data_IF_394968561525
#
_entry.id   IF_394968561525
#
_cell.length_a   1.000
_cell.length_b   1.000
_cell.length_c   1.000
_cell.angle_alpha   90.00
_cell.angle_beta   90.00
_cell.angle_gamma   90.00
#
_symmetry.space_group_name_H-M   'P 1'
#
loop_
_entity.id
_entity.type
_entity.pdbx_description
1 polymer ?
2 non-polymer ?
3 non-polymer ?
4 water ?
#
# COMPACT_ATOMS: atom_id res chain seq x y z
N UNK A 14 15.28 -6.55 3.85
CA UNK A 14 13.79 -6.58 3.79
C UNK A 14 13.15 -5.55 4.74
N UNK A 15 12.04 -4.97 4.29
CA UNK A 15 11.43 -3.82 4.93
C UNK A 15 10.15 -4.11 5.71
N UNK A 16 9.71 -5.37 5.71
CA UNK A 16 8.59 -5.79 6.55
C UNK A 16 8.99 -5.76 8.02
N UNK A 17 8.11 -5.19 8.84
CA UNK A 17 8.38 -5.06 10.27
C UNK A 17 8.22 -6.36 11.04
N UNK A 18 7.42 -7.29 10.51
CA UNK A 18 7.14 -8.58 11.17
C UNK A 18 7.52 -9.71 10.20
N UNK A 19 8.80 -10.13 10.19
CA UNK A 19 9.23 -11.19 9.27
C UNK A 19 8.40 -12.47 9.34
N UNK A 20 8.12 -13.04 8.17
CA UNK A 20 7.49 -14.36 8.01
C UNK A 20 6.04 -14.48 8.48
N UNK A 21 5.38 -13.37 8.80
CA UNK A 21 4.02 -13.43 9.32
C UNK A 21 3.06 -13.85 8.22
N UNK A 22 1.94 -14.44 8.63
CA UNK A 22 0.92 -14.93 7.72
C UNK A 22 -0.41 -14.23 7.99
N UNK A 23 -1.18 -14.02 6.92
CA UNK A 23 -2.48 -13.38 7.01
C UNK A 23 -3.53 -14.42 7.41
N UNK A 24 -3.51 -14.76 8.70
CA UNK A 24 -4.37 -15.80 9.27
C UNK A 24 -5.10 -15.24 10.48
N UNK A 25 -6.23 -15.86 10.84
CA UNK A 25 -7.11 -15.36 11.89
C UNK A 25 -6.43 -15.18 13.26
N UNK A 26 -5.42 -16.00 13.55
CA UNK A 26 -4.64 -15.87 14.81
C UNK A 26 -3.63 -14.70 14.84
N UNK A 27 -3.40 -14.06 13.69
CA UNK A 27 -2.58 -12.85 13.60
C UNK A 27 -3.50 -11.63 13.82
N UNK A 28 -3.17 -10.72 14.77
CA UNK A 28 -3.94 -9.47 14.91
C UNK A 28 -3.93 -8.58 13.65
N UNK A 29 -2.94 -8.79 12.79
CA UNK A 29 -2.88 -8.09 11.51
C UNK A 29 -3.77 -8.70 10.43
N UNK A 30 -4.57 -9.72 10.77
CA UNK A 30 -5.47 -10.35 9.80
C UNK A 30 -6.36 -9.30 9.13
N UNK A 31 -6.44 -9.34 7.80
CA UNK A 31 -7.34 -8.47 7.06
C UNK A 31 -7.95 -9.23 5.90
N UNK A 32 -9.20 -8.90 5.54
CA UNK A 32 -9.79 -9.51 4.35
C UNK A 32 -9.11 -8.99 3.08
N UNK A 33 -9.39 -9.64 1.96
CA UNK A 33 -8.84 -9.27 0.66
C UNK A 33 -9.98 -8.93 -0.29
N UNK A 34 -10.52 -7.70 -0.21
CA UNK A 34 -11.64 -7.34 -1.07
C UNK A 34 -11.27 -7.31 -2.55
N UNK A 35 -12.14 -7.87 -3.38
CA UNK A 35 -11.95 -7.93 -4.83
C UNK A 35 -13.27 -7.53 -5.47
N UNK A 36 -13.20 -6.75 -6.54
CA UNK A 36 -14.39 -6.37 -7.30
C UNK A 36 -14.02 -6.31 -8.78
N UNK A 37 -15.00 -5.97 -9.61
CA UNK A 37 -14.81 -5.96 -11.07
C UNK A 37 -15.40 -4.66 -11.62
N UNK A 38 -14.63 -3.98 -12.46
CA UNK A 38 -14.99 -2.70 -13.04
C UNK A 38 -14.99 -2.87 -14.56
N UNK A 39 -16.20 -2.88 -15.13
CA UNK A 39 -16.39 -3.08 -16.58
C UNK A 39 -15.85 -1.93 -17.44
N UNK A 40 -15.61 -0.77 -16.84
CA UNK A 40 -15.19 0.41 -17.59
C UNK A 40 -13.70 0.44 -17.92
N UNK A 41 -12.90 -0.44 -17.32
CA UNK A 41 -11.46 -0.43 -17.58
C UNK A 41 -11.22 -0.89 -19.01
N UNK A 42 -10.19 -0.34 -19.67
CA UNK A 42 -9.91 -0.79 -21.03
C UNK A 42 -9.30 -2.21 -21.05
N UNK A 43 -9.27 -2.86 -22.23
CA UNK A 43 -8.80 -4.24 -22.33
C UNK A 43 -7.46 -4.49 -21.67
N UNK A 44 -7.37 -5.62 -20.96
CA UNK A 44 -6.12 -6.06 -20.34
C UNK A 44 -5.66 -5.15 -19.20
N UNK A 45 -6.54 -4.28 -18.68
CA UNK A 45 -6.19 -3.40 -17.55
C UNK A 45 -6.85 -3.88 -16.27
N UNK A 46 -6.14 -3.68 -15.17
CA UNK A 46 -6.64 -3.98 -13.83
C UNK A 46 -6.55 -2.70 -13.01
N UNK A 47 -7.23 -2.68 -11.87
CA UNK A 47 -7.20 -1.53 -10.95
C UNK A 47 -6.70 -1.97 -9.59
N UNK A 48 -5.66 -1.30 -9.07
CA UNK A 48 -5.05 -1.68 -7.80
C UNK A 48 -5.09 -0.48 -6.84
N UNK A 49 -5.73 -0.66 -5.68
CA UNK A 49 -5.77 0.38 -4.63
C UNK A 49 -4.49 0.32 -3.81
N UNK A 50 -3.81 1.46 -3.70
CA UNK A 50 -2.60 1.53 -2.89
C UNK A 50 -2.89 1.33 -1.41
N UNK A 51 -1.97 0.63 -0.77
CA UNK A 51 -1.88 0.55 0.69
C UNK A 51 -0.63 1.26 1.19
N UNK A 52 0.01 2.03 0.31
CA UNK A 52 1.30 2.65 0.61
C UNK A 52 1.13 4.16 0.67
N UNK A 53 1.61 4.76 1.76
CA UNK A 53 1.65 6.20 1.91
C UNK A 53 3.08 6.67 1.67
N UNK A 54 3.22 7.83 1.05
CA UNK A 54 4.50 8.53 0.97
C UNK A 54 4.47 9.56 2.08
N UNK A 55 5.51 9.56 2.91
CA UNK A 55 5.64 10.52 4.00
C UNK A 55 6.90 11.34 3.77
N UNK A 56 6.71 12.64 3.56
CA UNK A 56 7.81 13.60 3.48
C UNK A 56 7.96 14.34 4.79
N UNK A 57 8.97 15.20 4.87
CA UNK A 57 9.24 15.94 6.09
C UNK A 57 9.74 15.12 7.26
N UNK A 58 10.33 13.95 7.00
CA UNK A 58 10.77 13.05 8.08
C UNK A 58 12.04 13.63 8.74
N UNK A 59 11.98 13.88 10.07
CA UNK A 59 13.16 14.38 10.79
C UNK A 59 14.31 13.39 10.81
N UNK A 60 15.51 13.93 10.99
CA UNK A 60 16.75 13.17 10.96
C UNK A 60 16.79 11.96 11.90
N UNK A 61 16.23 12.09 13.10
CA UNK A 61 16.34 11.03 14.11
C UNK A 61 15.05 10.24 14.26
N UNK A 62 14.18 10.32 13.25
CA UNK A 62 12.97 9.51 13.27
C UNK A 62 13.19 8.22 12.49
N UNK A 63 13.02 7.08 13.16
CA UNK A 63 13.28 5.78 12.56
C UNK A 63 11.98 5.04 12.22
N UNK A 64 12.13 3.86 11.61
CA UNK A 64 10.99 3.10 11.09
C UNK A 64 9.95 2.82 12.16
N UNK A 65 10.40 2.36 13.32
CA UNK A 65 9.46 2.08 14.41
C UNK A 65 8.85 3.34 15.00
N UNK A 66 9.56 4.47 14.95
CA UNK A 66 8.96 5.73 15.39
C UNK A 66 7.76 6.09 14.51
N UNK A 67 7.90 5.90 13.21
CA UNK A 67 6.79 6.10 12.28
C UNK A 67 5.62 5.16 12.55
N UNK A 68 5.92 3.88 12.73
CA UNK A 68 4.88 2.91 13.09
C UNK A 68 4.19 3.33 14.40
N UNK A 69 4.98 3.76 15.38
CA UNK A 69 4.42 4.14 16.69
C UNK A 69 3.49 5.35 16.60
N UNK A 70 3.89 6.37 15.84
CA UNK A 70 3.07 7.58 15.72
C UNK A 70 1.79 7.32 14.93
N UNK A 71 1.86 6.42 13.95
CA UNK A 71 0.70 6.09 13.13
C UNK A 71 -0.30 5.13 13.77
N UNK A 72 0.10 4.43 14.83
CA UNK A 72 -0.67 3.30 15.36
C UNK A 72 -2.15 3.59 15.72
N UNK A 73 -2.46 4.79 16.25
CA UNK A 73 -3.88 5.12 16.52
C UNK A 73 -4.75 5.18 15.27
N UNK A 74 -4.12 5.31 14.11
CA UNK A 74 -4.83 5.41 12.83
C UNK A 74 -4.71 4.17 11.95
N UNK A 75 -3.61 3.44 12.06
CA UNK A 75 -3.35 2.32 11.16
C UNK A 75 -2.22 1.48 11.70
N UNK A 76 -2.26 0.19 11.41
CA UNK A 76 -1.18 -0.72 11.73
C UNK A 76 -0.20 -0.77 10.54
N UNK A 77 1.05 -0.39 10.79
CA UNK A 77 2.09 -0.37 9.76
C UNK A 77 2.65 -1.77 9.53
N UNK A 78 2.70 -2.17 8.26
CA UNK A 78 3.24 -3.46 7.85
C UNK A 78 4.71 -3.39 7.44
N UNK A 79 5.06 -2.36 6.67
CA UNK A 79 6.43 -2.21 6.18
C UNK A 79 6.78 -0.73 6.04
N UNK A 80 8.07 -0.44 6.15
CA UNK A 80 8.59 0.92 6.04
C UNK A 80 9.91 0.87 5.25
N UNK A 81 10.00 1.68 4.20
CA UNK A 81 11.27 1.95 3.51
C UNK A 81 11.57 3.38 3.88
N UNK A 82 12.55 3.57 4.76
CA UNK A 82 12.89 4.89 5.27
C UNK A 82 14.25 5.34 4.73
N UNK A 83 14.34 6.60 4.33
CA UNK A 83 15.62 7.23 4.03
C UNK A 83 15.66 8.63 4.66
N UNK A 84 16.30 8.73 5.83
CA UNK A 84 16.40 10.00 6.54
C UNK A 84 17.17 11.06 5.76
N UNK A 85 18.18 10.64 5.00
CA UNK A 85 18.94 11.59 4.17
C UNK A 85 18.07 12.25 3.09
N UNK A 86 17.00 11.58 2.69
CA UNK A 86 16.05 12.11 1.70
C UNK A 86 14.76 12.65 2.33
N UNK A 87 14.69 12.67 3.66
CA UNK A 87 13.55 13.20 4.42
C UNK A 87 12.23 12.52 4.08
N UNK A 88 12.29 11.24 3.74
CA UNK A 88 11.07 10.53 3.37
C UNK A 88 11.03 9.07 3.76
N UNK A 89 9.81 8.54 3.73
CA UNK A 89 9.56 7.12 3.94
C UNK A 89 8.37 6.67 3.12
N UNK A 90 8.42 5.42 2.69
CA UNK A 90 7.29 4.76 2.05
C UNK A 90 6.75 3.80 3.10
N UNK A 91 5.49 4.00 3.50
CA UNK A 91 4.90 3.27 4.61
C UNK A 91 3.71 2.49 4.11
N UNK A 92 3.76 1.16 4.22
CA UNK A 92 2.62 0.32 3.82
C UNK A 92 1.88 -0.14 5.07
N UNK A 93 0.56 -0.01 5.02
CA UNK A 93 -0.33 -0.44 6.10
C UNK A 93 -1.14 -1.65 5.63
N UNK A 94 -1.76 -2.36 6.58
CA UNK A 94 -2.31 -3.68 6.28
C UNK A 94 -3.58 -3.68 5.43
N UNK A 95 -4.26 -2.55 5.36
CA UNK A 95 -5.48 -2.44 4.56
C UNK A 95 -5.64 -1.07 3.93
N UNK A 96 -6.40 -1.04 2.84
CA UNK A 96 -6.77 0.21 2.19
C UNK A 96 -7.53 1.14 3.14
N UNK A 97 -8.46 0.58 3.90
CA UNK A 97 -9.24 1.36 4.86
C UNK A 97 -8.34 2.09 5.87
N UNK A 98 -7.33 1.39 6.36
CA UNK A 98 -6.36 1.99 7.28
C UNK A 98 -5.57 3.13 6.62
N UNK A 99 -5.15 2.94 5.37
CA UNK A 99 -4.42 4.00 4.65
C UNK A 99 -5.29 5.25 4.49
N UNK A 100 -6.55 5.06 4.13
CA UNK A 100 -7.50 6.17 4.03
C UNK A 100 -7.67 6.88 5.37
N UNK A 101 -7.68 6.11 6.45
CA UNK A 101 -7.84 6.69 7.78
C UNK A 101 -6.67 7.60 8.16
N UNK A 102 -5.46 7.22 7.77
CA UNK A 102 -4.28 8.06 8.00
C UNK A 102 -4.43 9.37 7.24
N UNK A 103 -4.76 9.29 5.95
CA UNK A 103 -4.88 10.50 5.14
C UNK A 103 -6.00 11.43 5.61
N UNK A 104 -7.08 10.86 6.12
CA UNK A 104 -8.22 11.62 6.63
C UNK A 104 -7.91 12.32 7.95
N UNK A 105 -7.21 11.62 8.85
CA UNK A 105 -7.21 11.98 10.28
C UNK A 105 -5.86 12.19 10.97
N UNK A 106 -4.76 11.78 10.34
CA UNK A 106 -3.44 11.91 10.96
C UNK A 106 -2.85 13.29 10.70
N UNK A 107 -2.44 13.97 11.77
CA UNK A 107 -1.64 15.20 11.68
C UNK A 107 -2.26 16.31 10.80
N UNK A 108 -3.59 16.47 10.86
CA UNK A 108 -4.29 17.38 9.94
C UNK A 108 -4.09 18.87 10.26
N UNK A 109 -3.77 19.16 11.52
CA UNK A 109 -3.36 20.52 11.94
C UNK A 109 -1.93 20.89 11.51
N UNK A 110 -1.05 19.89 11.41
CA UNK A 110 0.37 20.11 11.11
C UNK A 110 1.23 20.33 12.34
N UNK A 111 0.87 19.68 13.46
CA UNK A 111 1.68 19.70 14.68
C UNK A 111 3.04 19.02 14.47
N UNK A 112 3.06 18.02 13.58
CA UNK A 112 4.30 17.37 13.16
C UNK A 112 4.71 17.85 11.76
N UNK A 113 6.02 17.83 11.46
CA UNK A 113 6.50 18.20 10.13
C UNK A 113 6.19 17.17 9.03
N UNK A 114 5.66 16.01 9.41
CA UNK A 114 5.35 14.97 8.44
C UNK A 114 4.27 15.43 7.46
N UNK A 115 4.45 15.07 6.19
CA UNK A 115 3.48 15.39 5.14
C UNK A 115 3.16 14.09 4.45
N UNK A 116 1.88 13.72 4.44
CA UNK A 116 1.46 12.37 4.05
C UNK A 116 0.53 12.40 2.84
N UNK A 117 0.81 11.54 1.86
CA UNK A 117 0.01 11.44 0.64
C UNK A 117 0.04 10.00 0.15
N UNK A 118 -0.75 9.70 -0.87
CA UNK A 118 -0.68 8.38 -1.50
C UNK A 118 0.69 8.15 -2.13
N UNK A 119 1.21 6.95 -1.90
CA UNK A 119 2.41 6.46 -2.53
C UNK A 119 2.11 5.29 -3.46
N UNK A 120 3.15 4.82 -4.13
CA UNK A 120 3.05 3.69 -5.06
C UNK A 120 3.98 2.61 -4.54
N UNK A 121 3.43 1.43 -4.26
CA UNK A 121 4.23 0.26 -3.89
C UNK A 121 4.18 -0.89 -4.89
N UNK A 122 3.28 -0.81 -5.87
CA UNK A 122 3.08 -1.88 -6.84
C UNK A 122 2.79 -1.30 -8.22
N UNK A 123 3.45 -1.85 -9.23
CA UNK A 123 3.23 -1.46 -10.63
C UNK A 123 3.93 -0.17 -11.04
N UNK A 124 3.83 0.19 -12.33
CA UNK A 124 4.55 1.38 -12.81
C UNK A 124 4.04 2.69 -12.21
N UNK A 125 4.96 3.61 -11.91
CA UNK A 125 4.58 4.90 -11.34
C UNK A 125 3.68 5.71 -12.27
N UNK A 126 3.90 5.58 -13.58
CA UNK A 126 3.08 6.29 -14.58
C UNK A 126 1.60 5.84 -14.65
N UNK A 127 1.28 4.70 -14.06
CA UNK A 127 -0.10 4.20 -13.97
C UNK A 127 -0.87 4.71 -12.76
N UNK A 128 -0.20 5.41 -11.84
CA UNK A 128 -0.82 5.87 -10.61
C UNK A 128 -1.59 7.18 -10.77
N UNK A 129 -2.84 7.17 -10.30
CA UNK A 129 -3.60 8.37 -10.04
C UNK A 129 -3.26 8.76 -8.60
N UNK A 130 -2.37 9.74 -8.45
CA UNK A 130 -1.91 10.18 -7.12
C UNK A 130 -2.95 10.83 -6.24
N UNK A 131 -3.92 11.53 -6.84
CA UNK A 131 -5.01 12.15 -6.08
C UNK A 131 -5.89 11.11 -5.37
N UNK A 132 -6.23 10.04 -6.08
CA UNK A 132 -7.15 9.01 -5.57
C UNK A 132 -6.47 7.74 -5.04
N UNK A 133 -5.17 7.61 -5.27
CA UNK A 133 -4.40 6.49 -4.70
C UNK A 133 -4.71 5.13 -5.29
N UNK A 134 -4.92 5.07 -6.59
CA UNK A 134 -5.00 3.78 -7.27
C UNK A 134 -4.28 3.85 -8.61
N UNK A 135 -3.96 2.67 -9.13
CA UNK A 135 -3.32 2.56 -10.43
C UNK A 135 -4.21 1.76 -11.34
N UNK A 136 -4.31 2.21 -12.60
CA UNK A 136 -4.94 1.45 -13.68
C UNK A 136 -3.79 0.93 -14.53
N UNK A 137 -3.56 -0.38 -14.47
CA UNK A 137 -2.34 -0.98 -15.02
C UNK A 137 -2.67 -1.97 -16.14
N UNK A 138 -2.04 -1.81 -17.32
CA UNK A 138 -2.17 -2.85 -18.35
C UNK A 138 -1.32 -4.06 -17.97
N UNK A 139 -1.87 -5.26 -18.11
CA UNK A 139 -1.18 -6.46 -17.63
C UNK A 139 0.11 -6.79 -18.40
N UNK A 140 0.25 -6.29 -19.64
CA UNK A 140 1.50 -6.49 -20.40
C UNK A 140 2.71 -5.79 -19.74
N UNK A 141 2.44 -4.78 -18.90
CA UNK A 141 3.47 -4.08 -18.13
C UNK A 141 3.74 -4.64 -16.73
N UNK A 142 3.12 -5.76 -16.39
CA UNK A 142 3.44 -6.48 -15.16
C UNK A 142 4.37 -7.64 -15.48
N UNK A 143 5.36 -7.86 -14.61
CA UNK A 143 6.25 -9.01 -14.73
C UNK A 143 5.48 -10.26 -14.33
N UNK A 144 5.99 -11.43 -14.70
CA UNK A 144 5.42 -12.70 -14.23
C UNK A 144 5.42 -12.75 -12.70
N UNK A 145 6.45 -12.17 -12.08
CA UNK A 145 6.52 -12.03 -10.62
C UNK A 145 5.37 -11.17 -10.07
N UNK A 146 5.14 -10.01 -10.68
CA UNK A 146 4.00 -9.13 -10.33
C UNK A 146 2.66 -9.86 -10.42
N UNK A 147 2.47 -10.63 -11.49
CA UNK A 147 1.22 -11.37 -11.70
C UNK A 147 1.04 -12.48 -10.67
N UNK A 148 2.13 -13.18 -10.36
CA UNK A 148 2.10 -14.20 -9.32
C UNK A 148 1.81 -13.59 -7.94
N UNK A 149 2.53 -12.53 -7.60
CA UNK A 149 2.29 -11.79 -6.34
C UNK A 149 0.83 -11.34 -6.21
N UNK A 150 0.25 -10.84 -7.30
CA UNK A 150 -1.14 -10.35 -7.28
C UNK A 150 -2.16 -11.42 -6.92
N UNK A 151 -1.89 -12.67 -7.29
CA UNK A 151 -2.82 -13.76 -7.01
C UNK A 151 -2.53 -14.49 -5.69
N UNK A 152 -1.27 -14.49 -5.24
CA UNK A 152 -0.82 -15.34 -4.11
C UNK A 152 -0.36 -14.63 -2.83
N UNK A 153 -0.38 -13.30 -2.81
CA UNK A 153 0.16 -12.54 -1.67
C UNK A 153 -0.61 -12.76 -0.38
N UNK A 154 0.08 -12.62 0.76
CA UNK A 154 -0.56 -12.72 2.06
C UNK A 154 -1.57 -11.61 2.29
N UNK A 155 -1.13 -10.36 2.14
CA UNK A 155 -2.04 -9.21 2.23
C UNK A 155 -2.26 -8.62 0.85
N UNK A 156 -3.50 -8.22 0.61
CA UNK A 156 -3.93 -7.71 -0.69
C UNK A 156 -3.94 -8.79 -1.76
N UNK A 157 -4.07 -8.37 -3.01
CA UNK A 157 -4.18 -9.31 -4.12
C UNK A 157 -5.56 -9.95 -4.22
N UNK A 158 -5.65 -11.00 -5.03
CA UNK A 158 -6.94 -11.56 -5.45
C UNK A 158 -7.40 -12.85 -4.74
N UNK A 159 -6.62 -13.35 -3.77
CA UNK A 159 -6.95 -14.59 -3.04
C UNK A 159 -7.21 -15.79 -3.94
N UNK A 160 -6.34 -15.99 -4.93
CA UNK A 160 -6.46 -17.11 -5.86
C UNK A 160 -7.18 -16.84 -7.18
N UNK A 161 -7.99 -15.78 -7.26
CA UNK A 161 -8.75 -15.49 -8.49
C UNK A 161 -7.81 -14.99 -9.60
N UNK A 162 -8.01 -15.47 -10.85
CA UNK A 162 -7.11 -15.07 -11.94
C UNK A 162 -7.22 -13.60 -12.31
N UNK A 163 -6.14 -13.05 -12.86
CA UNK A 163 -6.13 -11.67 -13.33
C UNK A 163 -6.83 -11.59 -14.67
N UNK A 164 -7.94 -10.85 -14.71
CA UNK A 164 -8.68 -10.59 -15.94
C UNK A 164 -8.95 -9.09 -16.07
N UNK A 165 -9.28 -8.66 -17.29
CA UNK A 165 -9.65 -7.28 -17.55
C UNK A 165 -10.73 -6.85 -16.55
N UNK A 166 -10.51 -5.72 -15.88
CA UNK A 166 -11.50 -5.17 -14.99
C UNK A 166 -11.44 -5.59 -13.54
N UNK A 167 -10.55 -6.52 -13.18
CA UNK A 167 -10.43 -6.91 -11.77
C UNK A 167 -9.84 -5.75 -10.97
N UNK A 168 -10.31 -5.63 -9.74
CA UNK A 168 -9.98 -4.53 -8.83
C UNK A 168 -9.59 -5.18 -7.51
N UNK A 169 -8.44 -4.80 -6.96
CA UNK A 169 -8.00 -5.37 -5.69
C UNK A 169 -7.06 -4.43 -4.96
N UNK A 170 -6.75 -4.75 -3.71
CA UNK A 170 -5.81 -3.96 -2.92
C UNK A 170 -4.38 -4.39 -3.23
N UNK A 171 -3.46 -3.43 -3.14
CA UNK A 171 -2.04 -3.65 -3.37
C UNK A 171 -1.56 -4.96 -2.76
N UNK A 172 -0.97 -5.85 -3.58
CA UNK A 172 -0.46 -7.11 -3.04
C UNK A 172 0.93 -6.95 -2.45
N UNK A 173 1.25 -7.73 -1.42
CA UNK A 173 2.65 -7.87 -0.97
C UNK A 173 3.52 -8.44 -2.09
N UNK A 174 4.79 -8.05 -2.11
CA UNK A 174 5.73 -8.51 -3.15
C UNK A 174 6.96 -9.20 -2.54
N UNK A 175 6.71 -10.32 -1.86
CA UNK A 175 7.69 -11.16 -1.12
C UNK A 175 7.74 -10.72 0.34
X LIG B 1 -11.54 1.01 -1.84
X LIG B 1 -11.28 0.10 -0.76
X LIG B 1 -12.63 1.99 -1.42
X LIG B 1 -12.11 3.28 -1.07
X LIG C 1 3.09 -4.19 17.86
X LIG C 1 2.72 -4.27 19.25
X LIG C 1 3.27 -2.74 17.45
X LIG C 1 2.75 -1.86 18.46
X LIG D 1 5.25 7.56 -4.94
X LIG D 1 5.62 6.57 -4.00
X LIG D 1 5.66 8.93 -4.43
X LIG D 1 4.54 9.65 -3.89
X LIG E 1 2.40 -10.12 13.85
X LIG E 1 3.21 -11.21 13.43
X LIG E 1 1.81 -10.33 15.24
X LIG E 1 2.25 -9.36 16.20
X LIG F 1 -14.17 7.70 -2.04
X LIG F 1 -14.36 6.94 -3.25
X LIG F 1 -14.54 9.16 -2.25
X LIG F 1 -15.79 9.29 -2.94
X LIG G 1 15.08 4.30 -0.67
X LIG G 1 16.28 4.64 0.04
X LIG G 1 14.05 5.42 -0.55
X LIG G 1 14.56 6.62 -1.14
X LIG H 1 -0.09 14.27 -4.69
X LIG H 1 -1.23 14.06 -3.86
X LIG H 1 -0.35 15.40 -5.69
X LIG H 1 -1.20 14.95 -6.75
X LIG I 1 4.41 7.62 19.50
X LIG I 1 6.03 8.03 19.29
X LIG I 1 7.14 8.30 19.15
X LIG J 1 -6.48 -9.39 -21.21
X LIG J 1 -7.48 -10.23 -20.15
X LIG J 1 -8.15 -10.84 -19.43
X LIG K 1 7.76 13.78 13.40
X LIG K 1 8.48 14.91 14.43
X LIG K 1 8.97 15.70 15.13
X LIG L 1 -3.47 12.18 -0.72
X LIG L 1 -2.57 12.19 -2.14
X LIG L 1 -1.91 12.15 -3.09
X LIG M 1 -9.01 9.53 3.33
X LIG M 1 -8.61 9.04 1.78
X LIG M 1 -8.34 8.69 0.72
X LIG N 1 18.06 6.31 6.72
X LIG N 1 17.71 4.71 6.30
X LIG N 1 17.46 3.62 6.01
X LIG O 1 -1.40 0.62 -6.55
X LIG O 1 -1.43 2.30 -6.72
X LIG O 1 -1.44 3.44 -6.85
X LIG P 1 -10.99 -8.39 -22.14
X LIG P 1 -11.58 -9.66 -21.20
X LIG P 1 -11.98 -10.53 -20.54
#
# INVERSE_FOLDING_TARGET
GSIGAPNTTFGTNNHHLYPDELNVSNNPHYRPKPVSYDSTLPPDHIKVYSRTLFIGGVPLNMKEWDLANVLKPFAEVQSVILNNSRKHAFVKVYSRHEAENVLQNFNKDGALPLRTRWGVGFGPRDCCDYQHGYSIIPMHRLTDADKKWSVSAQWGGTSGQPLVTGIVFEEPDIIVGEGV
EDO C1 O1 C2 O2
EDO C1 O1 C2 O2
EDO C1 O1 C2 O2
EDO C1 O1 C2 O2
EDO C1 O1 C2 O2
EDO C1 O1 C2 O2
EDO C1 O1 C2 O2
SCN S C N
SCN S C N
SCN S C N
SCN S C N
SCN S C N
SCN S C N
SCN S C N
SCN S C N
#
